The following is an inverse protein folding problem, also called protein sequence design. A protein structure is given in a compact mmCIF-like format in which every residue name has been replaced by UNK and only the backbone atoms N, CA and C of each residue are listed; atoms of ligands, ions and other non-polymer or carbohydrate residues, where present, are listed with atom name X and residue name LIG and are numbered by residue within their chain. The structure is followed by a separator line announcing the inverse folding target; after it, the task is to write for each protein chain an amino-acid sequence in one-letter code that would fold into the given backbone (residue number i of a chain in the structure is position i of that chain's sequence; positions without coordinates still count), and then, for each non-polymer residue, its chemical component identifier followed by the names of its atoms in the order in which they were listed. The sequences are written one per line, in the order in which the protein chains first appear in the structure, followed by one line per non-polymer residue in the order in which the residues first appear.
data_IF_567137775775
#
_entry.id   IF_567137775775
#
_cell.length_a   1.000
_cell.length_b   1.000
_cell.length_c   1.000
_cell.angle_alpha   90.00
_cell.angle_beta   90.00
_cell.angle_gamma   90.00
#
_symmetry.space_group_name_H-M   'P 1'
#
loop_
_entity.id
_entity.type
_entity.pdbx_description
1 polymer ?
#
# COMPACT_ATOMS: atom_id res chain seq x y z
N UNK A 1 -1.68 -17.43 -18.16
CA UNK A 1 -0.92 -16.26 -18.94
C UNK A 1 -1.63 -15.95 -20.12
N UNK A 2 -3.17 -16.34 -19.90
CA UNK A 2 -3.93 -15.66 -21.15
C UNK A 2 -4.20 -14.13 -20.82
N UNK A 3 -4.28 -13.84 -19.55
CA UNK A 3 -4.89 -12.59 -19.10
C UNK A 3 -3.72 -11.18 -19.71
N UNK A 4 -2.00 -11.59 -20.23
CA UNK A 4 -1.20 -11.03 -20.35
C UNK A 4 -1.23 -10.04 -21.93
N UNK A 5 -1.78 -10.44 -22.67
CA UNK A 5 -2.17 -9.98 -23.89
C UNK A 5 -3.22 -9.28 -23.85
N UNK A 6 -4.25 -9.47 -23.10
CA UNK A 6 -5.40 -8.15 -23.03
C UNK A 6 -5.17 -7.65 -22.60
N UNK A 7 -4.45 -6.90 -21.28
CA UNK A 7 -3.81 -6.28 -20.55
C UNK A 7 -2.80 -5.22 -21.60
N UNK A 8 -2.08 -5.90 -22.37
CA UNK A 8 -1.45 -5.02 -23.33
C UNK A 8 -1.98 -4.16 -23.91
N UNK A 9 -3.10 -4.12 -24.82
CA UNK A 9 -3.66 -3.69 -25.69
C UNK A 9 -5.06 -2.52 -24.75
N UNK A 10 -5.07 -2.71 -23.68
CA UNK A 10 -5.65 -2.06 -22.60
C UNK A 10 -4.60 -1.23 -22.54
N UNK A 11 -3.51 -1.00 -22.11
CA UNK A 11 -2.75 -0.17 -21.87
C UNK A 11 -2.03 0.78 -22.50
N UNK A 12 -2.05 0.63 -23.77
CA UNK A 12 -2.09 1.14 -25.13
C UNK A 12 -3.04 2.00 -25.08
N UNK A 13 -4.17 1.87 -25.31
CA UNK A 13 -5.67 2.71 -25.40
C UNK A 13 -5.69 3.47 -23.95
N UNK A 14 -4.93 3.26 -22.74
CA UNK A 14 -5.21 4.43 -22.05
C UNK A 14 -4.03 5.04 -21.81
N UNK A 15 -2.96 5.58 -22.63
CA UNK A 15 -2.04 6.47 -22.49
C UNK A 15 -2.82 7.88 -23.71
N UNK A 16 -3.44 7.09 -24.75
CA UNK A 16 -4.71 8.62 -25.36
C UNK A 16 -6.07 8.87 -24.28
N UNK A 17 -6.12 7.93 -23.63
CA UNK A 17 -7.83 8.53 -22.50
C UNK A 17 -7.54 9.47 -22.02
N UNK A 18 -8.98 10.53 -21.74
CA UNK A 18 -8.85 11.45 -20.78
C UNK A 18 -8.70 11.00 -19.61
N UNK A 19 -8.56 11.76 -18.49
CA UNK A 19 -8.91 11.27 -17.26
C UNK A 19 -7.46 10.54 -16.42
N UNK A 20 -6.70 10.42 -17.05
CA UNK A 20 -5.49 9.46 -16.73
C UNK A 20 -4.49 10.50 -16.00
N UNK A 21 -4.34 10.48 -14.94
CA UNK A 21 -3.20 11.43 -14.31
C UNK A 21 -2.03 10.82 -14.75
N UNK A 22 -1.04 11.07 -14.60
CA UNK A 22 0.53 10.91 -14.12
C UNK A 22 1.22 9.87 -15.42
N UNK A 23 0.84 10.24 -16.97
CA UNK A 23 1.12 9.12 -17.87
C UNK A 23 1.93 8.82 -17.51
N UNK A 24 3.35 9.88 -17.50
CA UNK A 24 4.74 8.40 -17.31
C UNK A 24 4.95 7.61 -16.71
N UNK A 25 4.01 7.23 -15.59
CA UNK A 25 3.81 6.42 -14.65
C UNK A 25 3.63 5.07 -14.74
N UNK A 26 2.93 4.93 -16.20
CA UNK A 26 2.09 4.16 -16.98
C UNK A 26 3.55 2.84 -17.83
N UNK A 27 4.66 3.87 -17.98
CA UNK A 27 5.79 3.01 -18.42
C UNK A 27 6.34 1.85 -17.97
N UNK A 28 6.38 0.38 -18.61
CA UNK A 28 6.40 -1.14 -17.53
C UNK A 28 7.81 -1.40 -19.13
N UNK A 29 8.74 -0.82 -17.89
CA UNK A 29 9.95 -1.33 -17.57
C UNK A 29 10.76 -2.04 -16.57
N UNK A 30 10.06 -3.44 -16.73
CA UNK A 30 10.65 -4.38 -15.57
C UNK A 30 11.98 -4.60 -15.27
N UNK A 31 12.65 -4.75 -16.42
CA UNK A 31 14.03 -4.35 -16.43
C UNK A 31 14.92 -3.77 -15.27
N UNK A 32 14.41 -2.27 -15.33
CA UNK A 32 15.30 -1.14 -14.69
C UNK A 32 14.44 -1.24 -13.41
N UNK A 33 13.31 -2.06 -12.68
CA UNK A 33 12.93 -2.21 -11.41
C UNK A 33 13.84 -2.24 -10.42
N UNK A 34 14.93 -3.06 -10.31
CA UNK A 34 16.24 -3.77 -9.30
C UNK A 34 16.82 -2.19 -8.96
N UNK A 35 16.78 -1.44 -9.82
CA UNK A 35 17.64 -0.07 -9.59
C UNK A 35 16.68 0.66 -8.86
N UNK A 36 15.60 0.44 -8.57
CA UNK A 36 14.32 1.11 -7.98
C UNK A 36 14.10 0.05 -6.48
N UNK A 37 14.45 -0.64 -6.14
CA UNK A 37 13.83 -2.19 -4.70
C UNK A 37 14.09 -1.13 -4.07
N UNK A 38 14.78 -0.22 -3.51
CA UNK A 38 15.43 0.54 -2.36
C UNK A 38 15.18 2.09 -2.42
N UNK A 39 14.59 2.54 -3.63
CA UNK A 39 14.43 3.90 -3.64
C UNK A 39 13.14 4.43 -2.84
N UNK A 40 13.51 5.33 -2.29
CA UNK A 40 12.64 6.33 -1.41
C UNK A 40 11.72 5.13 -0.36
N UNK A 41 12.76 4.21 0.38
CA UNK A 41 12.35 3.83 1.89
C UNK A 41 11.60 4.52 2.76
N UNK A 42 11.40 5.78 2.69
CA UNK A 42 10.93 6.52 3.68
C UNK A 42 9.70 7.21 3.34
N UNK A 43 9.12 6.78 2.01
CA UNK A 43 7.86 7.31 1.78
C UNK A 43 6.77 6.32 2.25
N UNK A 44 5.81 7.35 3.02
CA UNK A 44 4.19 6.81 3.34
C UNK A 44 4.12 5.94 2.32
N UNK A 45 3.24 5.04 2.43
CA UNK A 45 2.52 3.75 1.61
C UNK A 45 1.31 4.67 1.41
N UNK A 46 0.65 3.50 0.27
CA UNK A 46 -0.40 4.14 0.17
C UNK A 46 -1.16 2.26 0.08
N UNK A 47 -2.26 2.22 1.00
CA UNK A 47 -3.05 0.87 0.97
C UNK A 47 -3.53 0.25 -0.46
N UNK A 48 -3.78 1.36 -1.71
CA UNK A 48 -4.19 0.84 -2.93
C UNK A 48 -3.47 0.26 -3.41
N UNK A 49 -2.17 0.03 -3.09
CA UNK A 49 -1.08 -0.59 -4.17
C UNK A 49 0.54 -1.35 -3.16
N UNK A 50 -0.21 -2.22 -2.17
CA UNK A 50 0.87 -2.71 -1.52
C UNK A 50 0.36 -3.72 -1.43
N UNK A 51 1.59 -5.15 -1.38
CA UNK A 51 0.99 -6.52 -1.01
C UNK A 51 2.27 -6.72 0.13
N UNK A 52 1.58 -8.10 0.47
CA UNK A 52 2.80 -8.60 1.33
C UNK A 52 2.74 -10.29 2.04
N UNK A 53 3.32 -10.61 2.04
CA UNK A 53 3.53 -12.11 2.40
C UNK A 53 2.62 -13.02 3.20
N UNK A 54 1.96 -13.43 3.15
CA UNK A 54 0.61 -14.01 4.43
C UNK A 54 1.43 -14.54 5.92
N UNK A 55 2.03 -14.93 5.28
CA UNK A 55 3.37 -14.77 6.85
C UNK A 55 3.72 -13.80 7.34
N UNK A 56 4.35 -12.34 6.91
CA UNK A 56 4.45 -11.32 7.30
C UNK A 56 3.44 -10.78 8.19
N UNK A 57 2.11 -10.95 7.17
CA UNK A 57 0.78 -10.74 8.00
C UNK A 57 0.65 -11.00 8.98
N UNK A 58 0.32 -12.50 9.34
CA UNK A 58 0.13 -13.53 10.67
C UNK A 58 1.46 -13.12 11.52
N UNK A 59 2.73 -13.01 11.20
CA UNK A 59 3.24 -12.79 12.12
C UNK A 59 3.35 -11.33 12.83
N UNK A 60 2.84 -10.48 12.35
CA UNK A 60 2.21 -8.84 12.92
C UNK A 60 0.98 -8.89 13.25
N UNK A 61 0.05 -9.90 13.69
CA UNK A 61 -1.47 -10.02 13.64
C UNK A 61 -2.39 -9.37 12.36
N UNK A 62 -1.86 -9.09 11.35
CA UNK A 62 -2.99 -8.26 10.14
C UNK A 62 -3.19 -6.89 10.23
N UNK A 63 -3.88 -6.06 10.00
CA UNK A 63 -4.34 -4.76 10.86
C UNK A 63 -4.82 -4.68 11.63
N UNK A 64 -4.48 -4.05 12.56
CA UNK A 64 -5.40 -3.81 13.73
C UNK A 64 -6.55 -2.82 13.95
N UNK A 65 -7.61 -3.89 14.33
CA UNK A 65 -9.04 -3.62 14.33
C UNK A 65 -9.34 -2.29 15.35
N UNK A 66 -8.29 -1.49 15.83
CA UNK A 66 -8.58 -0.70 16.53
C UNK A 66 -8.95 0.85 15.81
N UNK A 67 -8.04 0.68 14.51
CA UNK A 67 -8.65 1.69 13.75
C UNK A 67 -9.69 2.11 12.68
N UNK A 68 -10.85 2.34 13.23
CA UNK A 68 -12.17 2.49 13.11
C UNK A 68 -12.59 3.62 11.95
N UNK A 69 -12.73 3.40 10.66
CA UNK A 69 -12.96 4.21 9.99
C UNK A 69 -11.91 4.22 8.55
N UNK A 70 -11.15 5.26 8.92
CA UNK A 70 -10.42 5.99 7.55
C UNK A 70 -9.08 6.76 8.23
N UNK A 71 -7.77 5.99 7.35
CA UNK A 71 -6.62 6.39 8.39
C UNK A 71 -5.60 5.93 9.04
N UNK A 72 -4.66 5.91 9.14
CA UNK A 72 -3.56 5.79 9.33
C UNK A 72 -3.46 3.93 9.82
N UNK A 73 -4.23 3.26 9.03
CA UNK A 73 -4.23 1.48 8.82
C UNK A 73 -2.97 1.15 8.05
N UNK A 74 -2.93 2.49 7.21
CA UNK A 74 -2.11 2.10 5.62
C UNK A 74 -0.65 1.91 6.46
N UNK A 75 -0.45 3.07 7.30
CA UNK A 75 0.85 3.41 7.25
C UNK A 75 1.06 2.44 8.98
N UNK A 76 0.15 2.20 9.48
CA UNK A 76 0.62 1.36 10.78
C UNK A 76 1.11 -0.01 10.44
N UNK A 77 0.17 -0.66 9.63
CA UNK A 77 0.80 -1.79 9.24
C UNK A 77 1.95 -2.18 8.47
N UNK A 78 2.33 -1.25 7.86
CA UNK A 78 4.24 -1.54 7.13
C UNK A 78 4.92 -0.95 8.46
N UNK A 79 4.62 0.08 9.09
CA UNK A 79 5.46 0.72 10.54
C UNK A 79 5.47 -0.81 11.74
N UNK A 80 4.98 -1.29 11.49
CA UNK A 80 5.18 -2.99 12.35
C UNK A 80 5.83 -3.69 11.79
N UNK A 81 5.52 -4.18 9.98
CA UNK A 81 6.23 -5.12 9.44
C UNK A 81 7.85 -4.64 9.30
N UNK A 82 8.01 -3.27 9.32
CA UNK A 82 9.53 -2.79 9.31
C UNK A 82 10.27 -3.23 10.77
N UNK A 83 9.08 -3.24 11.84
CA UNK A 83 9.99 -2.99 12.91
C UNK A 83 10.04 -5.27 13.41
N UNK A 84 9.68 -5.62 12.34
CA UNK A 84 9.78 -6.99 12.68
C UNK A 84 11.11 -7.46 11.39
N UNK A 85 11.83 -6.21 11.00
CA UNK A 85 12.84 -6.72 9.99
C UNK A 85 12.57 -6.43 8.50
N UNK A 86 11.06 -6.68 8.38
CA UNK A 86 10.86 -6.54 6.50
C UNK A 86 11.25 -5.51 6.33
N UNK A 87 11.78 -6.17 4.95
CA UNK A 87 12.47 -4.72 4.32
C UNK A 87 11.20 -4.27 3.02
N UNK A 88 10.76 -3.08 2.96
CA UNK A 88 10.45 -2.92 1.82
C UNK A 88 10.74 -2.77 0.42
N UNK A 89 10.06 -2.94 -0.41
CA UNK A 89 10.70 -3.10 -2.03
C UNK A 89 9.77 -2.23 -2.89
N UNK A 90 10.11 -1.58 -3.61
CA UNK A 90 9.46 -0.26 -4.66
C UNK A 90 9.80 -1.30 -6.22
N UNK A 91 8.68 -1.49 -6.54
CA UNK A 91 8.41 -2.48 -7.64
C UNK A 91 7.80 -1.67 -8.91
N UNK A 92 9.00 -0.17 -9.01
CA UNK A 92 8.13 0.24 -10.39
C UNK A 92 8.45 0.33 -11.57
N UNK A 93 7.63 0.25 -12.40
CA UNK A 93 7.80 -0.42 -13.91
C UNK A 93 7.00 -1.69 -13.53
N UNK A 94 7.07 -2.26 -12.87
CA UNK A 94 6.65 -3.63 -12.97
C UNK A 94 5.26 -3.96 -12.53
N UNK A 95 4.65 -3.44 -11.39
CA UNK A 95 3.44 -3.25 -10.94
C UNK A 95 2.61 -2.22 -10.77
N UNK A 96 2.04 -1.83 -11.86
CA UNK A 96 1.32 -0.67 -12.05
C UNK A 96 -0.36 -0.55 -12.08
N UNK A 97 -0.84 0.08 -10.79
CA UNK A 97 -2.36 -0.07 -10.84
C UNK A 97 -2.75 1.68 -11.56
N UNK A 98 -3.60 1.23 -12.22
CA UNK A 98 -4.38 2.79 -13.08
C UNK A 98 -5.90 3.18 -11.65
N UNK A 99 -5.87 4.62 -11.21
CA UNK A 99 -6.02 5.05 -10.74
C UNK A 99 -7.51 5.40 -11.75
N UNK A 100 -8.94 5.07 -11.70
CA UNK A 100 -9.76 5.49 -11.93
C UNK A 100 -10.22 6.98 -11.72
N UNK A 101 -10.24 8.24 -12.13
CA UNK A 101 -10.75 9.42 -11.50
C UNK A 101 -12.22 9.32 -10.95
N UNK A 102 -12.59 9.60 -9.80
CA UNK A 102 -13.29 10.44 -8.93
C UNK A 102 -12.92 10.90 -8.20
N UNK A 103 -14.90 11.72 -8.29
CA UNK A 103 -14.72 13.04 -6.93
C UNK A 103 -14.04 12.49 -5.30
N UNK A 104 -13.25 12.91 -4.91
CA UNK A 104 -12.80 12.77 -3.94
C UNK A 104 -13.79 12.97 -2.83
N UNK A 105 -14.21 12.00 -1.88
CA UNK A 105 -15.17 12.10 -0.96
C UNK A 105 -14.97 13.44 0.00
N UNK A 106 -16.26 14.69 0.21
CA UNK A 106 -15.63 15.88 0.92
C UNK A 106 -15.61 15.50 1.91
N UNK A 107 -16.13 14.37 2.79
CA UNK A 107 -15.97 14.42 4.35
C UNK A 107 -13.98 14.26 4.71
N UNK A 108 -13.74 15.29 4.77
CA UNK A 108 -12.79 15.47 6.09
C UNK A 108 -13.48 14.45 7.46
N UNK A 109 -12.56 13.56 7.53
CA UNK A 109 -12.85 12.68 8.28
C UNK A 109 -11.68 12.81 9.66
N UNK A 110 -12.80 13.10 10.89
CA UNK A 110 -11.73 13.22 11.95
C UNK A 110 -11.02 11.50 12.14
N UNK A 111 -9.42 12.44 11.71
CA UNK A 111 -8.63 10.74 12.22
C UNK A 111 -7.77 11.15 13.38
N UNK A 112 -8.15 11.69 14.52
CA UNK A 112 -7.71 12.45 15.37
C UNK A 112 -7.60 10.92 16.73
N UNK A 113 -8.26 9.79 16.43
CA UNK A 113 -8.63 9.03 17.39
C UNK A 113 -7.13 7.46 16.78
N UNK A 114 -7.34 7.58 15.39
CA UNK A 114 -6.59 6.74 14.84
C UNK A 114 -5.02 7.41 14.59
N UNK A 115 -4.92 8.64 15.17
CA UNK A 115 -3.60 9.24 15.41
C UNK A 115 -3.34 9.15 16.51
N UNK A 116 -3.73 9.07 17.32
CA UNK A 116 -3.58 8.89 18.40
C UNK A 116 -3.07 6.91 18.43
N UNK A 117 -3.68 6.29 18.44
CA UNK A 117 -3.64 5.04 17.95
C UNK A 117 -1.97 4.25 17.86
N UNK A 118 -1.67 5.18 16.21
CA UNK A 118 -0.88 5.15 15.84
C UNK A 118 0.57 5.77 16.36
N UNK A 119 0.65 6.99 16.99
CA UNK A 119 1.59 7.62 17.79
C UNK A 119 1.70 6.39 18.89
N UNK A 120 0.75 5.76 19.79
CA UNK A 120 0.77 4.70 20.33
C UNK A 120 1.28 3.64 20.54
N UNK A 121 1.00 3.15 19.16
CA UNK A 121 2.42 2.02 18.44
C UNK A 121 3.20 2.35 18.18
N UNK A 122 3.96 3.63 17.72
CA UNK A 122 5.02 4.08 17.38
C UNK A 122 5.99 4.10 18.39
N UNK A 123 5.45 4.50 19.78
CA UNK A 123 5.83 4.71 20.75
C UNK A 123 6.52 3.63 21.45
N UNK A 124 5.70 2.57 21.79
CA UNK A 124 5.68 1.16 22.43
C UNK A 124 6.15 0.30 21.94
N UNK A 125 6.82 0.62 20.29
CA UNK A 125 7.76 -0.28 19.55
C UNK A 125 6.57 -1.79 18.94
N UNK A 126 5.29 -1.19 18.87
CA UNK A 126 4.21 -2.39 18.73
C UNK A 126 4.66 -3.09 17.29
N UNK A 127 4.92 -4.34 17.56
CA UNK A 127 5.00 -5.30 16.16
C UNK A 127 3.72 -6.44 15.92
N UNK A 128 3.29 -6.89 16.82
CA UNK A 128 2.19 -7.50 16.92
C UNK A 128 0.93 -6.99 17.48
N UNK A 129 -0.22 -6.16 16.33
CA UNK A 129 -1.43 -5.31 16.83
C UNK A 129 -2.60 -6.96 18.38
N UNK A 130 -2.65 -5.74 19.21
CA UNK A 130 -3.27 -6.20 20.36
C UNK A 130 -4.91 -6.94 19.53
N UNK A 131 -5.45 -6.70 18.66
CA UNK A 131 -6.63 -6.85 18.10
C UNK A 131 -6.68 -7.01 16.41
N UNK A 132 -6.70 -8.31 15.93
CA UNK A 132 -6.36 -8.29 14.27
C UNK A 132 -6.63 -9.69 14.13
N UNK A 133 -6.23 -10.12 12.96
CA UNK A 133 -6.38 -11.59 12.70
C UNK A 133 -6.57 -12.72 13.45
N UNK A 134 -5.81 -12.69 14.35
CA UNK A 134 -6.03 -14.16 15.52
C UNK A 134 -7.50 -14.10 16.33
N UNK A 135 -8.07 -13.19 15.69
CA UNK A 135 -9.16 -13.40 16.39
C UNK A 135 -10.30 -14.03 15.51
N UNK A 136 -10.15 -14.12 14.39
CA UNK A 136 -10.37 -15.35 12.89
C UNK A 136 -10.07 -16.44 12.40
N UNK A 137 -9.25 -16.80 13.34
CA UNK A 137 -8.64 -18.04 13.35
C UNK A 137 -8.71 -18.98 14.56
#
# INVERSE_FOLDING_TARGET
LLASSAASDVYKRQIFTQGVCRKLNVLRLPWLTPLFFFYKQNQKERGCNISFWKQDLLNVNGYDERFLGYGYEDIDLPARLRRLGIKKRFIKFKAIEYHIHHKAASTKKDMSANEKIFEENNRNGVIKCPEGIDQYL
#
